data_IF_620026502443
#
_entry.id   IF_620026502443
#
_cell.length_a   1.000
_cell.length_b   1.000
_cell.length_c   1.000
_cell.angle_alpha   90.00
_cell.angle_beta   90.00
_cell.angle_gamma   90.00
#
_symmetry.space_group_name_H-M   'P 1'
#
loop_
_entity.id
_entity.type
_entity.pdbx_description
1 polymer ?
#
# COMPACT_ATOMS: atom_id res chain seq x y z
N UNK A 1 49.08 84.14 10.29
CA UNK A 1 47.92 84.16 9.55
C UNK A 1 47.87 82.52 9.06
N UNK A 2 46.41 82.20 9.28
CA UNK A 2 45.51 81.69 8.46
C UNK A 2 45.94 79.96 8.52
N UNK A 3 45.23 78.88 8.57
CA UNK A 3 43.80 78.60 8.64
C UNK A 3 43.91 77.29 9.16
N UNK A 4 42.88 76.80 10.31
CA UNK A 4 42.39 76.04 10.63
C UNK A 4 41.32 74.89 9.57
N UNK A 5 41.59 74.03 9.56
CA UNK A 5 40.75 73.21 8.76
C UNK A 5 40.26 71.52 9.91
N UNK A 6 39.04 71.87 9.86
CA UNK A 6 38.49 70.68 11.08
C UNK A 6 38.15 69.45 10.30
N UNK A 7 38.78 68.24 10.56
CA UNK A 7 38.36 67.11 10.21
C UNK A 7 37.57 66.21 10.96
N UNK A 8 35.95 66.65 10.04
CA UNK A 8 34.83 65.71 10.99
C UNK A 8 35.11 63.72 10.77
N UNK A 9 35.33 63.22 11.83
CA UNK A 9 35.68 62.14 12.34
C UNK A 9 33.87 61.61 11.69
N UNK A 10 33.84 60.30 10.54
CA UNK A 10 32.49 59.79 10.59
C UNK A 10 33.16 58.33 11.48
N UNK A 11 32.29 58.15 12.41
CA UNK A 11 31.95 56.99 12.96
C UNK A 11 31.05 55.88 12.09
N UNK A 12 31.54 55.09 11.31
CA UNK A 12 30.90 54.18 10.62
C UNK A 12 30.51 53.08 11.69
N UNK A 13 29.15 52.33 12.12
CA UNK A 13 28.66 51.74 12.62
C UNK A 13 28.45 50.46 11.78
N UNK A 14 29.23 49.30 12.20
CA UNK A 14 29.38 48.23 11.62
C UNK A 14 27.79 47.20 11.93
N UNK A 15 27.18 47.55 10.75
CA UNK A 15 25.92 46.87 11.48
C UNK A 15 25.99 45.07 11.04
N UNK A 16 26.64 44.53 12.06
CA UNK A 16 26.30 42.73 12.08
C UNK A 16 24.69 42.54 11.68
N UNK A 17 24.79 42.09 10.08
CA UNK A 17 23.60 41.70 9.89
C UNK A 17 23.93 39.91 9.97
N UNK A 18 22.97 39.77 11.07
CA UNK A 18 22.30 38.19 11.25
C UNK A 18 21.76 37.67 10.35
N UNK A 19 22.30 36.98 9.15
CA UNK A 19 22.01 35.94 8.52
C UNK A 19 21.34 34.83 9.32
N UNK A 20 20.21 34.67 9.47
CA UNK A 20 19.42 33.50 10.44
C UNK A 20 19.15 32.69 9.32
N UNK A 21 20.09 31.77 8.94
CA UNK A 21 19.98 30.80 8.07
C UNK A 21 18.97 29.81 8.41
N UNK A 22 17.96 29.94 7.79
CA UNK A 22 16.45 29.37 8.23
C UNK A 22 17.24 27.86 7.66
N UNK A 23 17.77 26.91 8.29
CA UNK A 23 17.74 25.67 7.90
C UNK A 23 15.76 25.03 8.14
N UNK A 24 15.88 25.17 6.66
CA UNK A 24 14.69 24.41 6.02
C UNK A 24 15.50 23.18 6.65
N UNK A 25 14.40 22.06 7.34
CA UNK A 25 14.55 20.79 7.67
C UNK A 25 13.67 20.40 6.29
N UNK A 26 14.60 19.82 5.24
CA UNK A 26 13.81 19.34 3.85
C UNK A 26 13.60 18.10 4.91
N UNK A 27 12.49 17.87 5.31
CA UNK A 27 12.00 16.32 5.62
C UNK A 27 12.31 15.69 4.56
N UNK A 28 13.64 14.79 4.04
CA UNK A 28 14.03 13.95 3.22
C UNK A 28 13.32 12.47 3.42
N UNK A 29 12.30 12.19 4.31
CA UNK A 29 11.36 11.33 4.19
C UNK A 29 10.47 11.10 3.04
N UNK A 30 10.22 11.90 2.62
CA UNK A 30 9.25 12.70 1.44
C UNK A 30 10.09 12.48 -0.31
N UNK A 31 11.06 12.31 -0.38
CA UNK A 31 12.09 12.40 -1.78
C UNK A 31 11.65 10.72 -2.07
N UNK A 32 10.96 10.50 -2.45
CA UNK A 32 11.16 9.54 -3.58
C UNK A 32 12.01 9.64 -4.31
N UNK A 33 13.29 9.01 -3.99
CA UNK A 33 14.06 9.12 -4.62
C UNK A 33 13.99 8.22 -6.29
N UNK A 34 13.52 8.73 -6.98
CA UNK A 34 13.20 8.35 -8.56
C UNK A 34 14.72 8.28 -9.26
N UNK A 35 15.87 8.11 -8.47
CA UNK A 35 17.17 7.99 -9.31
C UNK A 35 17.33 6.70 -9.97
N UNK A 36 16.16 6.04 -10.09
CA UNK A 36 16.14 4.74 -11.43
C UNK A 36 15.58 5.25 -12.61
N UNK A 37 16.28 5.78 -13.91
CA UNK A 37 15.94 6.08 -15.10
C UNK A 37 15.19 4.79 -15.46
N UNK A 38 14.87 3.53 -15.04
CA UNK A 38 14.29 2.40 -14.95
C UNK A 38 12.88 2.58 -14.16
N UNK A 39 12.31 3.76 -13.34
CA UNK A 39 11.19 3.66 -12.72
C UNK A 39 10.06 4.57 -13.72
N UNK A 40 10.13 3.47 -14.66
CA UNK A 40 9.04 4.36 -16.02
C UNK A 40 8.01 3.92 -15.56
N UNK A 41 6.92 4.70 -15.20
CA UNK A 41 5.42 3.95 -15.27
C UNK A 41 5.09 3.72 -13.74
N UNK A 42 3.55 3.77 -13.50
CA UNK A 42 2.95 3.60 -12.47
C UNK A 42 2.90 2.00 -11.78
N UNK A 43 3.03 1.79 -10.41
CA UNK A 43 3.16 0.04 -9.84
C UNK A 43 1.90 -0.51 -11.18
N UNK A 44 1.02 -0.18 -11.52
CA UNK A 44 0.05 -0.66 -12.06
C UNK A 44 0.52 -0.74 -13.61
N UNK A 45 1.24 -0.21 -14.26
CA UNK A 45 1.53 -0.20 -15.18
C UNK A 45 3.10 -1.49 -15.18
N UNK A 46 3.60 -1.75 -14.66
CA UNK A 46 4.77 -2.33 -14.42
C UNK A 46 4.13 -3.83 -14.18
N UNK A 47 2.98 -3.70 -13.54
CA UNK A 47 2.50 -5.24 -13.14
C UNK A 47 1.97 -5.44 -14.47
N UNK A 48 1.14 -4.98 -15.40
CA UNK A 48 0.21 -5.12 -16.27
C UNK A 48 1.63 -5.55 -17.60
N UNK A 49 2.50 -4.52 -17.53
CA UNK A 49 3.67 -5.04 -18.39
C UNK A 49 4.66 -6.42 -18.12
N UNK A 50 4.28 -6.96 -16.98
CA UNK A 50 5.20 -8.04 -16.26
C UNK A 50 4.40 -9.46 -16.86
N UNK A 51 4.92 -10.76 -17.86
CA UNK A 51 3.94 -11.55 -17.71
C UNK A 51 3.60 -12.55 -16.44
N UNK A 52 4.82 -12.58 -15.82
CA UNK A 52 4.22 -13.41 -14.57
C UNK A 52 3.98 -12.95 -13.36
N UNK A 53 3.41 -11.18 -13.35
CA UNK A 53 2.79 -10.79 -12.94
C UNK A 53 1.04 -10.83 -13.21
N UNK A 54 0.75 -11.40 -14.79
CA UNK A 54 -0.86 -11.52 -15.28
C UNK A 54 -1.44 -12.07 -14.21
N UNK A 55 -1.50 -12.80 -13.80
CA UNK A 55 -2.81 -13.19 -12.43
C UNK A 55 -3.16 -13.05 -11.57
N UNK A 56 -2.48 -11.81 -10.79
CA UNK A 56 -2.29 -11.97 -10.07
C UNK A 56 -2.97 -10.21 -10.27
N UNK A 57 -2.60 -9.62 -11.50
CA UNK A 57 -3.04 -8.54 -12.44
C UNK A 57 -5.02 -8.56 -12.49
N UNK A 58 -5.04 -9.80 -13.09
CA UNK A 58 -6.34 -9.94 -13.40
C UNK A 58 -7.18 -9.86 -12.16
N UNK A 59 -7.04 -10.31 -11.02
CA UNK A 59 -7.71 -10.13 -9.78
C UNK A 59 -8.33 -8.70 -9.70
N UNK A 60 -6.79 -7.93 -9.35
CA UNK A 60 -6.73 -6.12 -9.33
C UNK A 60 -7.58 -5.86 -10.61
N UNK A 61 -7.95 -6.12 -11.43
CA UNK A 61 -8.81 -5.26 -12.27
C UNK A 61 -10.20 -5.98 -12.15
N UNK A 62 -10.53 -6.86 -11.07
CA UNK A 62 -12.24 -7.32 -11.26
C UNK A 62 -12.66 -7.45 -9.84
N UNK A 63 -11.71 -6.53 -8.41
CA UNK A 63 -12.29 -6.11 -7.37
C UNK A 63 -11.94 -4.60 -7.17
N UNK A 64 -13.40 -3.85 -6.46
CA UNK A 64 -13.34 -2.84 -6.24
C UNK A 64 -12.95 -2.58 -5.13
N UNK A 65 -12.34 -1.51 -4.93
CA UNK A 65 -11.70 -0.70 -3.59
C UNK A 65 -12.61 -0.46 -2.72
N UNK A 66 -12.97 -0.54 -1.40
CA UNK A 66 -13.93 -0.79 -0.62
C UNK A 66 -13.47 0.42 0.66
N UNK A 67 -13.59 1.24 1.57
CA UNK A 67 -13.08 2.20 2.41
C UNK A 67 -13.52 1.52 3.76
N UNK A 68 -15.10 0.62 3.56
CA UNK A 68 -15.73 -0.13 4.73
C UNK A 68 -16.54 -1.28 3.84
N UNK A 69 -16.67 -2.27 5.13
CA UNK A 69 -18.30 -2.78 4.60
C UNK A 69 -19.27 -2.23 4.28
N UNK A 70 -19.81 -2.62 2.95
CA UNK A 70 -21.10 -1.79 2.91
C UNK A 70 -21.02 -0.55 2.25
N UNK A 71 -20.21 0.14 1.96
CA UNK A 71 -19.54 1.30 1.29
C UNK A 71 -20.09 1.00 -0.33
N UNK A 72 -20.94 1.83 -0.85
CA UNK A 72 -21.59 2.14 -1.82
C UNK A 72 -21.29 3.12 -2.89
N UNK A 73 -20.13 3.69 -2.61
CA UNK A 73 -19.47 4.42 -2.97
C UNK A 73 -18.05 4.10 -3.71
N UNK A 74 -17.61 2.90 -3.75
CA UNK A 74 -16.52 2.15 -4.72
C UNK A 74 -16.98 1.86 -5.51
N UNK A 75 -16.32 2.28 -6.55
CA UNK A 75 -16.03 2.82 -8.05
C UNK A 75 -14.73 2.72 -8.40
N UNK A 76 -13.48 2.64 -8.06
CA UNK A 76 -12.50 2.05 -8.54
C UNK A 76 -12.10 0.77 -8.35
N UNK A 77 -10.98 0.09 -9.17
CA UNK A 77 -10.49 -0.98 -8.85
C UNK A 77 -9.16 -1.37 -8.20
N UNK A 78 -8.66 -2.11 -7.76
CA UNK A 78 -7.05 -1.87 -7.54
C UNK A 78 -6.78 -1.63 -8.37
N UNK A 79 -6.56 -1.92 -9.52
CA UNK A 79 -5.84 -1.51 -10.72
C UNK A 79 -5.52 0.21 -11.26
N UNK A 80 -6.81 0.55 -10.88
CA UNK A 80 -7.06 1.88 -11.00
C UNK A 80 -6.14 2.44 -9.87
N UNK A 81 -6.53 2.26 -8.39
CA UNK A 81 -5.79 2.62 -7.34
C UNK A 81 -4.46 2.59 -7.70
N UNK A 82 -3.71 1.51 -7.75
CA UNK A 82 -2.29 1.55 -8.35
C UNK A 82 -1.70 2.42 -9.30
N UNK A 83 -2.75 2.61 -10.35
CA UNK A 83 -2.28 3.19 -11.38
C UNK A 83 -2.28 4.87 -10.74
N UNK A 84 -2.56 5.77 -9.76
CA UNK A 84 -3.00 6.83 -9.19
C UNK A 84 -1.73 7.53 -8.95
N UNK A 85 -1.70 8.85 -8.47
CA UNK A 85 -0.04 8.74 -8.29
C UNK A 85 -0.02 9.16 -6.38
N UNK A 86 -0.82 8.16 -5.73
CA UNK A 86 -0.64 7.87 -4.28
C UNK A 86 0.90 6.43 -4.15
N UNK A 87 1.32 6.81 -3.17
CA UNK A 87 2.70 6.45 -3.18
C UNK A 87 2.35 4.44 -2.35
N UNK A 88 2.88 3.55 -2.69
CA UNK A 88 2.17 2.04 -2.52
C UNK A 88 3.42 1.32 -2.58
N UNK A 89 3.49 0.51 -1.45
CA UNK A 89 4.41 -1.16 -1.95
C UNK A 89 3.86 -2.35 -1.90
N UNK A 90 3.87 -3.18 -3.08
CA UNK A 90 2.85 -4.06 -3.43
C UNK A 90 3.69 -5.22 -3.31
N UNK A 91 3.47 -6.41 -2.42
CA UNK A 91 4.12 -7.86 -2.29
C UNK A 91 3.34 -8.53 -3.56
N UNK A 92 3.15 -9.05 -4.55
CA UNK A 92 2.74 -9.64 -5.45
C UNK A 92 3.13 -10.74 -5.96
N UNK A 93 2.42 -11.87 -5.70
CA UNK A 93 2.63 -13.22 -5.97
C UNK A 93 2.90 -13.36 -7.12
N UNK A 94 4.02 -14.54 -7.77
CA UNK A 94 4.21 -14.93 -9.31
C UNK A 94 3.26 -15.77 -9.38
N UNK A 95 2.71 -15.96 -10.85
CA UNK A 95 1.66 -17.05 -11.61
C UNK A 95 2.33 -18.02 -11.13
N UNK A 96 1.55 -19.22 -11.16
CA UNK A 96 1.47 -20.55 -10.48
C UNK A 96 1.36 -20.54 -9.07
N UNK A 97 1.75 -19.29 -8.45
CA UNK A 97 2.14 -19.76 -6.77
C UNK A 97 1.52 -19.67 -5.94
N UNK A 98 -0.09 -19.54 -6.48
CA UNK A 98 -0.97 -19.09 -5.98
C UNK A 98 -2.38 -19.64 -6.14
N UNK A 99 -3.71 -19.97 -5.83
CA UNK A 99 -4.72 -20.64 -6.73
C UNK A 99 -5.56 -19.46 -7.18
N UNK A 100 -5.20 -18.77 -8.04
CA UNK A 100 -6.01 -17.83 -9.51
C UNK A 100 -7.30 -17.98 -9.30
N UNK A 101 -7.65 -19.72 -9.80
CA UNK A 101 -8.64 -20.19 -10.18
C UNK A 101 -10.18 -20.20 -8.91
N UNK A 102 -9.22 -20.22 -8.25
CA UNK A 102 -9.96 -19.67 -6.56
C UNK A 102 -11.05 -18.22 -6.55
N UNK A 103 -9.70 -17.85 -6.58
CA UNK A 103 -9.97 -16.13 -6.54
C UNK A 103 -11.48 -15.91 -7.68
N UNK A 104 -11.14 -16.30 -9.03
CA UNK A 104 -11.70 -16.17 -9.99
C UNK A 104 -13.12 -17.00 -10.37
N UNK A 105 -13.08 -17.74 -9.86
CA UNK A 105 -14.66 -18.41 -9.09
C UNK A 105 -15.37 -17.17 -8.05
N UNK A 106 -14.70 -16.95 -7.02
CA UNK A 106 -15.29 -16.06 -5.87
C UNK A 106 -15.42 -14.71 -6.73
N UNK A 107 -15.29 -14.17 -7.43
CA UNK A 107 -15.70 -12.95 -8.18
C UNK A 107 -16.68 -13.44 -9.11
N UNK A 108 -16.58 -14.58 -9.85
CA UNK A 108 -18.02 -14.71 -10.56
C UNK A 108 -18.83 -14.80 -9.58
N UNK A 109 -19.12 -15.93 -8.60
CA UNK A 109 -20.22 -15.59 -7.32
C UNK A 109 -20.59 -14.26 -7.22
N UNK A 110 -19.35 -13.80 -6.73
CA UNK A 110 -19.66 -12.44 -6.44
C UNK A 110 -20.92 -11.52 -7.50
N UNK A 111 -20.77 -11.51 -9.15
CA UNK A 111 -21.16 -10.78 -10.29
C UNK A 111 -22.58 -11.55 -10.24
N UNK A 112 -22.82 -12.67 -9.80
CA UNK A 112 -24.06 -13.51 -10.25
C UNK A 112 -24.92 -12.92 -9.04
N UNK A 113 -24.80 -12.64 -7.96
CA UNK A 113 -25.09 -12.12 -7.07
C UNK A 113 -26.14 -11.02 -6.77
N UNK A 114 -27.63 -11.54 -7.05
CA UNK A 114 -28.83 -10.55 -7.18
C UNK A 114 -28.22 -9.59 -6.07
N UNK A 115 -28.39 -9.64 -5.22
CA UNK A 115 -28.57 -9.07 -4.07
C UNK A 115 -27.29 -7.58 -3.87
N UNK A 116 -27.67 -6.49 -4.34
CA UNK A 116 -26.27 -5.62 -4.22
C UNK A 116 -25.63 -4.90 -3.12
N UNK A 117 -26.22 -5.74 -2.15
CA UNK A 117 -25.99 -5.52 -0.69
C UNK A 117 -24.74 -6.62 -0.19
N UNK A 118 -25.41 -8.00 -0.63
CA UNK A 118 -24.27 -9.19 -0.46
C UNK A 118 -23.07 -9.09 -0.82
N UNK A 119 -23.63 -8.35 -2.47
CA UNK A 119 -22.53 -8.74 -3.30
C UNK A 119 -21.17 -7.51 -3.61
N UNK A 120 -21.60 -6.43 -2.47
CA UNK A 120 -20.59 -5.43 -1.93
C UNK A 120 -20.09 -5.98 -0.77
N UNK A 121 -20.76 -6.46 0.09
CA UNK A 121 -20.43 -7.55 1.47
C UNK A 121 -18.98 -8.65 0.55
N UNK A 122 -19.53 -9.52 -0.25
CA UNK A 122 -18.35 -10.50 -0.27
C UNK A 122 -17.37 -9.67 -1.06
N UNK A 123 -17.41 -8.78 -2.10
CA UNK A 123 -16.44 -8.30 -2.73
C UNK A 123 -15.52 -7.04 -2.21
N UNK A 124 -16.19 -6.64 -0.62
CA UNK A 124 -15.00 -6.00 0.46
C UNK A 124 -14.64 -6.91 0.76
N UNK A 125 -15.12 -8.38 1.75
CA UNK A 125 -14.30 -9.66 2.28
C UNK A 125 -13.39 -10.22 1.60
N UNK A 126 -13.36 -10.52 0.02
CA UNK A 126 -12.23 -10.48 -0.93
C UNK A 126 -11.25 -9.77 -1.12
N UNK A 127 -11.54 -8.43 -1.19
CA UNK A 127 -10.91 -7.38 -1.19
C UNK A 127 -9.65 -7.46 0.26
N UNK A 128 -10.48 -7.49 1.36
CA UNK A 128 -9.47 -7.19 2.33
C UNK A 128 -8.89 -8.45 2.44
N UNK A 129 -8.91 -10.24 2.04
CA UNK A 129 -7.95 -11.25 2.08
C UNK A 129 -7.23 -11.16 1.13
N UNK A 130 -7.47 -10.62 0.36
CA UNK A 130 -6.34 -10.72 -0.92
C UNK A 130 -5.88 -9.42 -1.16
N UNK A 131 -6.27 -8.28 -2.30
CA UNK A 131 -5.45 -7.24 -2.52
C UNK A 131 -5.05 -6.12 -1.64
N UNK A 132 -5.70 -6.00 -0.63
CA UNK A 132 -5.14 -5.50 0.47
C UNK A 132 -4.16 -6.37 1.79
N UNK A 133 -3.80 -7.75 1.39
CA UNK A 133 -3.75 -8.16 2.28
C UNK A 133 -2.10 -8.16 1.55
N UNK A 134 -1.63 -7.54 0.64
CA UNK A 134 -0.59 -7.44 -0.45
C UNK A 134 -0.43 -6.03 -0.87
N UNK A 135 -1.08 -5.16 -0.67
CA UNK A 135 -0.64 -3.76 -0.98
C UNK A 135 -0.66 -2.85 0.27
N UNK A 136 0.57 -2.46 0.91
CA UNK A 136 0.58 -1.61 1.75
C UNK A 136 0.44 0.20 1.48
N UNK A 137 -0.18 1.24 1.80
CA UNK A 137 0.03 2.35 1.92
C UNK A 137 1.97 3.27 1.75
N UNK A 138 2.22 4.24 1.60
CA UNK A 138 3.52 4.68 1.24
C UNK A 138 4.56 3.75 1.01
N UNK A 139 5.93 4.06 0.61
CA UNK A 139 6.83 3.29 -0.13
C UNK A 139 7.56 2.74 1.16
N UNK A 140 7.75 1.28 1.41
CA UNK A 140 8.69 0.90 2.40
C UNK A 140 9.89 0.72 1.74
N UNK A 141 10.92 1.00 2.04
CA UNK A 141 12.64 0.85 1.43
C UNK A 141 12.73 -0.58 2.17
N UNK A 142 13.75 -1.43 1.14
CA UNK A 142 14.24 -1.98 1.83
C UNK A 142 14.91 -2.13 3.32
N UNK A 143 14.92 -2.74 4.21
CA UNK A 143 15.29 -2.63 5.68
C UNK A 143 16.19 -3.61 5.36
N UNK A 144 17.10 -3.37 6.13
CA UNK A 144 18.47 -5.16 6.56
C UNK A 144 17.58 -5.60 7.66
N UNK A 145 17.00 -4.73 8.71
CA UNK A 145 16.17 -5.04 9.75
C UNK A 145 14.69 -5.42 9.01
N UNK A 146 14.14 -7.00 10.46
CA UNK A 146 12.50 -6.98 10.40
C UNK A 146 11.88 -5.99 10.66
N UNK A 147 11.08 -5.63 9.94
CA UNK A 147 9.80 -5.33 10.41
C UNK A 147 8.22 -5.08 10.10
N UNK A 148 7.50 -4.58 10.72
CA UNK A 148 5.87 -4.71 11.07
C UNK A 148 5.44 -3.98 10.09
N UNK A 149 4.89 -4.19 8.87
CA UNK A 149 4.04 -2.91 8.13
C UNK A 149 2.76 -3.53 8.25
N UNK A 150 2.14 -2.29 8.05
CA UNK A 150 0.08 -1.67 8.42
C UNK A 150 -0.04 -1.87 6.97
N UNK A 151 -0.63 -3.12 6.66
CA UNK A 151 -1.13 -3.40 5.21
C UNK A 151 -2.83 -2.53 5.12
N UNK A 152 -3.20 -2.79 3.52
CA UNK A 152 -4.04 -1.86 3.75
C UNK A 152 -5.75 -2.52 4.44
N UNK A 153 -5.64 -3.86 4.75
CA UNK A 153 -6.90 -4.44 5.26
C UNK A 153 -6.20 -3.96 7.08
N UNK A 154 -5.34 -2.88 6.96
CA UNK A 154 -4.92 -2.63 8.47
C UNK A 154 -4.10 -3.79 9.61
N UNK A 155 -4.22 -5.17 9.27
CA UNK A 155 -3.38 -6.21 9.50
C UNK A 155 -1.65 -5.70 9.74
N UNK A 156 -0.66 -6.13 10.16
CA UNK A 156 0.52 -6.24 10.84
C UNK A 156 0.96 -7.58 9.68
N UNK A 157 1.90 -7.09 8.81
CA UNK A 157 2.51 -8.03 8.35
C UNK A 157 4.24 -7.92 7.98
N UNK A 158 4.86 -9.30 8.66
CA UNK A 158 6.40 -8.93 8.92
C UNK A 158 7.19 -9.25 7.88
N UNK A 159 7.95 -7.99 7.29
CA UNK A 159 8.98 -7.80 6.69
C UNK A 159 10.80 -7.90 6.70
N UNK A 160 10.87 -8.82 6.45
CA UNK A 160 12.33 -9.10 6.55
C UNK A 160 13.12 -8.97 5.04
N UNK A 161 13.88 -8.33 4.73
CA UNK A 161 14.21 -7.53 3.80
C UNK A 161 15.72 -8.58 3.60
N UNK A 162 16.43 -8.54 5.12
CA UNK A 162 17.70 -9.44 5.11
C UNK A 162 17.69 -10.96 4.70
N UNK A 163 16.35 -11.42 5.34
CA UNK A 163 16.21 -12.77 5.09
C UNK A 163 15.05 -13.18 3.87
N UNK A 164 14.81 -11.92 3.13
CA UNK A 164 14.16 -11.86 1.73
C UNK A 164 12.71 -12.84 1.66
N UNK A 165 12.29 -11.95 2.66
CA UNK A 165 11.15 -12.75 3.22
C UNK A 165 9.89 -11.79 3.31
N UNK A 166 7.97 -11.88 2.99
CA UNK A 166 7.37 -11.02 3.38
C UNK A 166 6.30 -12.13 4.14
N UNK A 167 5.98 -11.92 5.56
CA UNK A 167 5.13 -12.91 6.08
C UNK A 167 5.23 -14.14 5.92
N UNK A 168 6.52 -14.78 5.90
CA UNK A 168 6.63 -15.93 5.93
C UNK A 168 6.68 -16.29 4.59
N UNK A 169 6.72 -15.82 3.71
CA UNK A 169 6.60 -16.13 2.12
C UNK A 169 8.06 -15.46 1.55
N UNK A 170 9.10 -16.49 0.61
CA UNK A 170 9.94 -16.07 0.23
C UNK A 170 9.84 -15.42 -0.98
N UNK A 171 10.38 -14.05 -1.16
CA UNK A 171 10.71 -12.72 -2.41
C UNK A 171 11.17 -14.28 -3.19
N UNK A 172 10.78 -13.13 -4.25
CA UNK A 172 11.32 -13.99 -5.57
C UNK A 172 13.45 -13.60 -6.08
N UNK A 173 14.10 -14.21 -6.02
CA UNK A 173 15.32 -14.23 -6.16
C UNK A 173 15.68 -13.63 -7.69
N UNK A 174 14.40 -14.32 -8.75
CA UNK A 174 15.14 -14.18 -10.04
C UNK A 174 14.40 -12.85 -10.19
N UNK A 175 13.11 -12.13 -10.00
CA UNK A 175 12.58 -11.01 -10.03
C UNK A 175 12.88 -9.79 -8.82
N UNK A 176 14.05 -9.00 -9.11
CA UNK A 176 14.50 -8.27 -8.14
C UNK A 176 13.20 -7.47 -8.25
N UNK A 177 13.19 -6.12 -6.87
CA UNK A 177 12.12 -5.27 -6.45
C UNK A 177 11.61 -4.19 -7.56
N UNK A 178 10.76 -4.27 -8.11
CA UNK A 178 10.76 -3.29 -9.37
C UNK A 178 10.18 -1.94 -8.80
N UNK A 179 10.87 -0.94 -8.98
CA UNK A 179 10.76 0.58 -9.01
C UNK A 179 9.61 0.99 -9.73
N UNK A 180 8.43 1.94 -9.85
CA UNK A 180 8.18 2.40 -10.56
C UNK A 180 7.50 4.28 -9.98
N UNK A 181 7.20 4.79 -10.36
CA UNK A 181 6.76 6.22 -10.18
C UNK A 181 6.29 6.79 -9.04
N UNK A 182 5.09 5.62 -8.82
CA UNK A 182 4.50 5.90 -7.25
C UNK A 182 4.93 4.60 -6.38
N UNK A 183 5.85 4.16 -6.44
CA UNK A 183 6.41 3.02 -4.79
C UNK A 183 7.10 1.69 -5.59
N UNK A 184 6.96 0.83 -5.35
CA UNK A 184 7.44 -0.13 -5.07
C UNK A 184 6.88 -1.82 -5.35
N UNK A 185 7.34 -2.62 -6.40
CA UNK A 185 6.73 -4.17 -5.66
C UNK A 185 7.78 -5.09 -6.04
N UNK A 186 7.40 -5.92 -5.04
CA UNK A 186 8.16 -7.25 -4.57
C UNK A 186 7.73 -8.50 -4.99
N UNK A 187 8.28 -9.39 -5.73
CA UNK A 187 7.23 -10.24 -6.19
C UNK A 187 7.41 -11.53 -4.95
N UNK A 188 6.54 -12.15 -4.57
CA UNK A 188 6.41 -13.21 -4.01
C UNK A 188 6.79 -14.68 -4.73
N UNK A 189 7.19 -15.64 -4.37
CA UNK A 189 6.93 -17.12 -4.47
C UNK A 189 6.01 -17.80 -4.15
N UNK A 190 5.05 -16.94 -3.59
CA UNK A 190 3.76 -17.80 -2.94
C UNK A 190 2.64 -16.70 -2.49
N UNK A 191 1.72 -16.70 -1.88
CA UNK A 191 0.31 -15.71 -1.22
C UNK A 191 0.65 -15.55 0.07
N UNK A 192 0.87 -14.46 0.41
CA UNK A 192 1.16 -14.12 1.67
C UNK A 192 -0.20 -14.65 2.32
N UNK A 193 -0.17 -15.32 3.64
CA UNK A 193 -1.52 -15.79 4.23
C UNK A 193 -2.16 -14.73 5.19
N UNK A 194 -3.48 -15.24 4.87
CA UNK A 194 -3.94 -14.50 5.43
C UNK A 194 -4.47 -14.86 6.69
N UNK A 195 -4.07 -13.64 7.79
CA UNK A 195 -4.46 -13.75 9.59
C UNK A 195 -5.80 -13.45 9.54
N UNK A 196 -6.74 -14.74 9.84
CA UNK A 196 -7.90 -14.43 10.28
C UNK A 196 -8.00 -13.91 11.77
N UNK A 197 -8.24 -12.50 12.21
CA UNK A 197 -9.35 -12.62 13.88
C UNK A 197 -10.32 -13.22 14.15
N UNK A 198 -10.56 -13.98 15.35
CA UNK A 198 -11.86 -14.36 15.41
C UNK A 198 -13.05 -14.35 14.79
N UNK A 199 -13.22 -12.51 14.47
CA UNK A 199 -14.36 -12.35 14.17
C UNK A 199 -14.31 -12.50 12.08
N UNK A 200 -13.28 -12.36 12.00
CA UNK A 200 -13.01 -12.84 10.66
C UNK A 200 -13.37 -14.49 10.22
N UNK A 201 -12.68 -15.33 10.91
CA UNK A 201 -12.72 -16.50 11.68
C UNK A 201 -13.94 -16.85 11.32
N UNK A 202 -15.32 -16.64 12.36
CA UNK A 202 -16.50 -16.61 12.18
C UNK A 202 -16.91 -16.65 11.65
N UNK A 203 -16.81 -15.64 10.89
CA UNK A 203 -17.54 -14.84 9.32
C UNK A 203 -17.38 -15.64 8.14
N UNK A 204 -15.67 -16.70 8.15
CA UNK A 204 -15.34 -17.47 7.26
C UNK A 204 -16.22 -18.70 7.51
N UNK A 205 -16.86 -19.41 8.49
CA UNK A 205 -17.21 -20.15 8.83
C UNK A 205 -18.73 -20.24 9.37
N UNK A 206 -19.57 -19.46 8.76
CA UNK A 206 -21.10 -18.78 9.15
C UNK A 206 -21.86 -20.62 9.27
N UNK A 207 -21.51 -21.65 9.24
CA UNK A 207 -22.22 -23.02 9.51
C UNK A 207 -21.65 -23.79 10.84
N UNK A 208 -20.64 -23.15 10.88
CA UNK A 208 -20.01 -23.52 12.24
C UNK A 208 -20.33 -22.97 13.40
N UNK A 209 -20.44 -21.82 12.85
CA UNK A 209 -20.73 -20.84 14.19
C UNK A 209 -21.85 -19.65 13.99
N UNK A 210 -23.01 -20.74 13.76
CA UNK A 210 -24.05 -20.28 12.43
C UNK A 210 -25.11 -19.42 14.12
N UNK A 211 -24.92 -19.61 15.55
CA UNK A 211 -25.60 -18.60 16.48
C UNK A 211 -24.86 -17.73 16.89
N UNK A 212 -23.11 -17.69 16.74
CA UNK A 212 -22.31 -16.76 17.12
C UNK A 212 -22.61 -15.65 16.13
N UNK A 213 -22.08 -16.45 14.94
CA UNK A 213 -22.46 -15.52 13.64
C UNK A 213 -23.61 -14.52 13.79
N UNK A 214 -25.04 -15.06 13.91
CA UNK A 214 -26.28 -13.90 14.06
C UNK A 214 -26.12 -12.94 14.93
N UNK A 215 -25.75 -13.69 16.27
CA UNK A 215 -25.89 -12.43 17.31
C UNK A 215 -24.78 -11.38 16.87
N UNK A 216 -23.64 -11.56 16.82
CA UNK A 216 -22.64 -10.63 16.40
C UNK A 216 -23.64 -9.96 14.87
N UNK A 217 -23.68 -9.96 14.41
CA UNK A 217 -24.58 -9.56 13.01
C UNK A 217 -25.53 -8.41 13.35
N UNK A 218 -26.49 -9.36 14.64
CA UNK A 218 -27.84 -8.35 15.78
C UNK A 218 -26.97 -7.02 16.39
N UNK A 219 -25.78 -7.09 16.87
CA UNK A 219 -25.22 -6.52 17.41
C UNK A 219 -24.70 -5.27 16.89
N UNK A 220 -24.17 -5.51 15.91
CA UNK A 220 -23.93 -4.14 14.84
C UNK A 220 -24.51 -3.18 14.24
N UNK A 221 -25.92 -3.99 13.90
CA UNK A 221 -26.88 -3.13 13.34
C UNK A 221 -27.84 -1.84 14.48
N UNK A 222 -27.11 -2.59 15.73
CA UNK A 222 -27.58 -1.70 17.57
C UNK A 222 -26.60 -0.20 17.71
N UNK A 223 -25.30 -0.43 17.00
CA UNK A 223 -24.55 0.65 17.18
C UNK A 223 -24.20 1.59 15.78
#
# INVERSE_FOLDING_TARGET
>A
MKRISILKGVVGSLGISMLFGMASCTDDHFDIRVSDPAATGTIWQRIEAEPELSDFAEILKNIKVYRKEGDKSASITYAELLNSSQSFTVWAPLNGTFDKEAYMRRIAEIQETQDPEEAAKLEYNLGVQFPQNHIARFNFESSADQQDIRMMNSKLSAYDASAGEFNGVKLSSEFAALPSSNGTIHCLQGESPFAYNIYDYIQANPTLFSTLYKKLNEAEVKT
#
